data_IF_917441798444
#
_entry.id   IF_917441798444
#
_cell.length_a   1.000
_cell.length_b   1.000
_cell.length_c   1.000
_cell.angle_alpha   90.00
_cell.angle_beta   90.00
_cell.angle_gamma   90.00
#
_symmetry.space_group_name_H-M   'P 1'
#
loop_
_entity.id
_entity.type
_entity.pdbx_description
1 polymer ?
#
# COMPACT_ATOMS: atom_id res chain seq x y z
N UNK A 1 9.05 6.23 -46.68
CA UNK A 1 9.61 5.69 -45.05
C UNK A 1 7.93 5.29 -44.39
N UNK A 2 7.33 4.13 -44.41
CA UNK A 2 6.46 3.45 -43.99
C UNK A 2 6.70 3.58 -42.90
N UNK A 3 5.54 4.37 -41.91
CA UNK A 3 5.13 3.99 -40.33
C UNK A 3 4.36 2.89 -40.68
N UNK A 4 4.94 2.14 -39.19
CA UNK A 4 4.51 1.12 -39.07
C UNK A 4 2.83 0.96 -38.25
N UNK A 5 1.99 0.49 -38.94
CA UNK A 5 0.40 0.05 -38.26
C UNK A 5 0.73 -0.22 -37.06
N UNK A 6 0.00 0.87 -36.04
CA UNK A 6 -0.46 0.08 -34.89
C UNK A 6 -0.95 -0.74 -34.39
N UNK A 7 -0.60 -1.82 -34.19
CA UNK A 7 -1.27 -3.40 -33.70
C UNK A 7 -1.77 -2.73 -31.92
N UNK A 8 -2.46 -2.53 -31.58
CA UNK A 8 -3.27 -1.96 -30.43
C UNK A 8 -3.11 -3.57 -29.60
N UNK A 9 -2.07 -4.24 -28.43
CA UNK A 9 -2.08 -5.07 -27.96
C UNK A 9 -3.12 -5.83 -27.40
N UNK A 10 -3.86 -6.97 -27.87
CA UNK A 10 -4.88 -8.06 -27.53
C UNK A 10 -4.76 -8.11 -25.89
N UNK A 11 -5.39 -7.64 -25.59
CA UNK A 11 -5.82 -7.48 -24.25
C UNK A 11 -6.68 -8.63 -24.12
N UNK A 12 -6.15 -10.09 -23.69
CA UNK A 12 -7.38 -10.71 -23.15
C UNK A 12 -8.14 -10.58 -22.07
N UNK A 13 -9.72 -10.68 -22.51
CA UNK A 13 -10.30 -9.99 -20.77
C UNK A 13 -10.29 -10.55 -20.30
N UNK A 14 -9.72 -9.74 -19.12
CA UNK A 14 -9.33 -10.61 -17.28
C UNK A 14 -10.85 -10.27 -16.58
N UNK A 15 -11.90 -10.88 -16.99
CA UNK A 15 -13.00 -10.76 -17.02
C UNK A 15 -13.43 -11.65 -15.41
N UNK A 16 -12.36 -12.52 -15.18
CA UNK A 16 -12.83 -13.35 -14.35
C UNK A 16 -11.67 -13.03 -12.57
N UNK A 17 -11.19 -12.08 -12.84
CA UNK A 17 -10.69 -11.42 -11.24
C UNK A 17 -11.47 -10.13 -10.76
N UNK A 18 -12.02 -9.24 -12.24
CA UNK A 18 -13.47 -8.38 -11.43
C UNK A 18 -14.02 -8.95 -10.89
N UNK A 19 -14.77 -10.43 -11.18
CA UNK A 19 -15.63 -11.07 -11.14
C UNK A 19 -14.97 -11.83 -9.61
N UNK A 20 -13.84 -12.27 -9.09
CA UNK A 20 -13.36 -12.47 -7.62
C UNK A 20 -13.41 -11.06 -6.69
N UNK A 21 -12.82 -10.00 -7.27
CA UNK A 21 -13.17 -8.88 -6.19
C UNK A 21 -14.31 -8.64 -6.08
N UNK A 22 -15.73 -8.24 -7.00
CA UNK A 22 -16.91 -8.21 -6.56
C UNK A 22 -17.25 -9.91 -5.85
N UNK A 23 -17.04 -10.55 -5.72
CA UNK A 23 -17.98 -11.66 -4.98
C UNK A 23 -16.62 -11.73 -3.79
N UNK A 24 -15.80 -11.03 -3.76
CA UNK A 24 -15.14 -11.07 -2.22
C UNK A 24 -15.60 -9.53 -1.93
N UNK A 25 -16.03 -8.28 -2.30
CA UNK A 25 -16.28 -7.46 -1.39
C UNK A 25 -18.37 -7.81 -1.23
N UNK A 26 -18.79 -8.52 -2.39
CA UNK A 26 -20.00 -8.79 -1.72
C UNK A 26 -19.99 -10.18 -0.23
N UNK A 27 -19.31 -10.79 -0.17
CA UNK A 27 -19.19 -11.60 0.77
C UNK A 27 -18.91 -10.59 1.87
N UNK A 28 -18.51 -9.30 2.07
CA UNK A 28 -17.88 -8.49 3.11
C UNK A 28 -19.36 -7.89 2.98
N UNK A 29 -19.80 -7.52 2.29
CA UNK A 29 -20.99 -6.89 2.45
C UNK A 29 -22.38 -7.34 3.04
N UNK A 30 -22.30 -9.14 2.77
CA UNK A 30 -22.85 -9.37 3.66
C UNK A 30 -22.90 -10.03 5.03
N UNK A 31 -21.32 -10.33 5.12
CA UNK A 31 -20.88 -10.01 6.36
C UNK A 31 -21.48 -9.04 7.47
N UNK A 32 -21.12 -7.59 6.77
CA UNK A 32 -21.28 -6.27 7.45
C UNK A 32 -23.22 -6.10 7.70
N UNK A 33 -23.85 -6.78 6.75
CA UNK A 33 -25.47 -6.41 6.95
C UNK A 33 -25.84 -7.83 8.20
N UNK A 34 -25.41 -8.81 8.21
CA UNK A 34 -25.46 -9.72 9.25
C UNK A 34 -24.94 -8.98 10.77
N UNK A 35 -24.02 -8.66 10.56
CA UNK A 35 -23.13 -8.26 12.07
C UNK A 35 -24.21 -6.38 12.21
N UNK A 36 -24.71 -5.68 11.19
CA UNK A 36 -25.61 -4.96 11.82
C UNK A 36 -27.28 -5.55 11.97
N UNK A 37 -27.42 -6.58 11.23
CA UNK A 37 -29.08 -7.21 11.48
C UNK A 37 -28.80 -7.60 13.23
N UNK A 38 -27.90 -8.55 13.59
CA UNK A 38 -27.86 -9.10 15.06
C UNK A 38 -27.34 -8.05 15.69
N UNK A 39 -26.62 -6.96 15.82
CA UNK A 39 -26.97 -5.86 16.62
C UNK A 39 -28.35 -4.79 17.12
N UNK A 40 -29.19 -4.77 16.02
CA UNK A 40 -30.63 -4.11 15.66
C UNK A 40 -31.46 -5.08 16.28
N UNK A 41 -31.43 -6.42 16.94
CA UNK A 41 -32.20 -6.92 17.62
C UNK A 41 -32.29 -6.74 18.88
N UNK A 42 -33.71 -6.40 19.33
CA UNK A 42 -33.59 -5.67 20.89
C UNK A 42 -33.61 -7.26 21.47
N UNK A 43 -33.25 -6.87 23.15
CA UNK A 43 -32.81 -8.14 23.59
C UNK A 43 -33.99 -8.54 24.85
N UNK A 44 -35.22 -8.16 24.50
CA UNK A 44 -36.66 -8.24 25.11
C UNK A 44 -37.44 -9.08 24.55
N UNK A 45 -37.22 -10.17 24.29
CA UNK A 45 -38.75 -10.85 23.81
C UNK A 45 -38.30 -12.35 23.85
N UNK A 46 -37.79 -13.10 24.97
CA UNK A 46 -38.45 -14.81 24.95
C UNK A 46 -38.45 -15.04 26.17
N UNK A 47 -38.86 -15.04 27.37
CA UNK A 47 -38.61 -15.58 28.81
C UNK A 47 -40.13 -16.50 29.17
N UNK A 48 -40.33 -17.29 29.76
CA UNK A 48 -41.31 -18.42 29.97
C UNK A 48 -42.37 -18.85 28.74
N UNK A 49 -41.70 -20.13 28.40
CA UNK A 49 -42.53 -21.44 28.76
C UNK A 49 -41.81 -22.55 29.25
N UNK A 50 -42.39 -23.08 29.99
CA UNK A 50 -41.46 -24.04 30.91
C UNK A 50 -41.52 -25.57 30.16
N UNK A 51 -40.74 -26.35 30.42
CA UNK A 51 -40.67 -27.55 30.57
C UNK A 51 -38.73 -28.15 31.63
N UNK A 52 -38.92 -28.99 32.24
CA UNK A 52 -37.70 -29.50 33.61
C UNK A 52 -37.44 -30.72 32.39
N UNK A 53 -36.19 -30.83 32.37
CA UNK A 53 -35.22 -32.10 32.61
C UNK A 53 -33.84 -31.93 33.16
N UNK A 54 -33.17 -32.79 34.15
CA UNK A 54 -32.23 -33.02 34.68
C UNK A 54 -31.40 -34.17 33.69
N UNK A 55 -30.23 -34.42 33.94
CA UNK A 55 -29.21 -33.95 34.91
C UNK A 55 -28.12 -34.05 33.60
N UNK A 56 -26.57 -33.87 34.46
CA UNK A 56 -25.49 -33.49 34.20
C UNK A 56 -24.01 -33.99 33.70
N UNK A 57 -22.80 -33.65 33.45
CA UNK A 57 -21.52 -34.31 33.39
C UNK A 57 -21.16 -35.36 32.07
N UNK A 58 -19.68 -35.11 32.11
CA UNK A 58 -18.56 -35.03 32.76
C UNK A 58 -17.53 -33.97 31.19
N UNK A 59 -16.50 -33.60 31.83
CA UNK A 59 -15.18 -32.95 31.39
C UNK A 59 -14.61 -34.35 30.28
N UNK A 60 -13.50 -34.04 29.78
CA UNK A 60 -12.11 -33.72 29.40
C UNK A 60 -11.90 -34.22 27.62
N UNK A 61 -10.30 -33.07 27.73
CA UNK A 61 -9.45 -33.29 26.91
C UNK A 61 -8.02 -34.04 27.45
N UNK A 62 -7.43 -34.60 27.08
CA UNK A 62 -7.07 -34.51 25.43
C UNK A 62 -6.14 -35.27 25.08
N UNK A 63 -5.32 -35.53 23.79
CA UNK A 63 -4.65 -36.15 23.23
C UNK A 63 -4.99 -37.55 22.69
N UNK A 64 -4.03 -38.49 21.86
CA UNK A 64 -2.56 -38.30 21.41
C UNK A 64 -2.29 -38.70 19.66
N UNK A 65 -1.12 -38.45 18.59
CA UNK A 65 -0.77 -38.69 17.98
C UNK A 65 -1.16 -39.46 16.07
N UNK A 66 -1.12 -38.05 15.68
CA UNK A 66 0.01 -38.60 14.46
C UNK A 66 -0.74 -36.99 13.34
N UNK A 67 0.27 -36.56 12.79
CA UNK A 67 1.42 -36.27 12.19
C UNK A 67 1.29 -37.10 10.89
N UNK A 68 1.01 -36.52 9.19
CA UNK A 68 1.40 -36.14 7.77
C UNK A 68 1.43 -34.94 7.66
N UNK A 69 2.15 -34.51 6.19
CA UNK A 69 3.00 -33.29 5.81
C UNK A 69 1.95 -32.54 4.72
N UNK A 70 2.90 -31.25 4.95
CA UNK A 70 2.91 -30.37 3.26
C UNK A 70 1.34 -30.12 2.74
N UNK A 71 0.26 -28.99 3.61
CA UNK A 71 0.14 -28.26 2.56
C UNK A 71 0.25 -26.87 3.67
N UNK A 72 0.34 -25.41 3.56
CA UNK A 72 -0.07 -24.72 3.75
C UNK A 72 -1.31 -24.35 3.20
N UNK A 73 -2.93 -24.36 4.30
CA UNK A 73 -3.50 -24.22 3.50
C UNK A 73 -4.10 -22.81 3.45
N UNK A 74 -4.51 -21.94 2.04
CA UNK A 74 -5.05 -21.11 1.91
C UNK A 74 -6.55 -20.46 2.48
N UNK A 75 -6.08 -20.20 3.64
CA UNK A 75 -7.65 -19.86 4.70
C UNK A 75 -6.64 -18.76 5.55
N UNK A 76 -5.96 -17.95 4.29
CA UNK A 76 -6.13 -16.41 4.78
C UNK A 76 -7.75 -15.55 4.17
N UNK A 77 -8.15 -14.50 5.29
CA UNK A 77 -9.39 -14.55 4.89
C UNK A 77 -9.37 -13.33 3.49
N UNK A 78 -10.11 -13.61 2.57
CA UNK A 78 -9.23 -13.13 1.13
C UNK A 78 -10.32 -11.61 1.48
N UNK A 79 -9.01 -10.32 1.37
CA UNK A 79 -9.49 -9.01 1.67
C UNK A 79 -9.68 -8.53 0.31
N UNK A 80 -10.89 -7.86 0.51
CA UNK A 80 -10.71 -6.99 -0.97
C UNK A 80 -9.81 -6.17 -1.54
N UNK A 81 -9.53 -6.42 -2.72
CA UNK A 81 -8.44 -5.93 -3.60
C UNK A 81 -6.67 -6.09 -2.77
N UNK A 82 -6.70 -7.02 -1.72
CA UNK A 82 -5.69 -8.04 -1.44
C UNK A 82 -5.66 -9.32 -2.69
N UNK A 83 -6.21 -9.50 -2.94
CA UNK A 83 -6.49 -10.73 -4.13
C UNK A 83 -5.40 -10.68 -5.32
N UNK A 84 -4.85 -11.79 -5.71
CA UNK A 84 -3.54 -11.33 -6.59
C UNK A 84 -4.05 -11.14 -8.22
N UNK A 85 -4.03 -10.37 -9.13
CA UNK A 85 -4.43 -10.04 -10.54
C UNK A 85 -3.88 -10.95 -11.25
N UNK A 86 -2.35 -10.98 -10.87
CA UNK A 86 -1.06 -11.93 -11.82
C UNK A 86 0.42 -12.00 -10.88
N UNK A 87 1.18 -12.55 -11.88
CA UNK A 87 2.41 -12.72 -11.12
C UNK A 87 3.28 -11.87 -12.20
N UNK A 88 4.44 -11.68 -11.47
CA UNK A 88 6.12 -11.36 -12.29
C UNK A 88 6.42 -12.48 -11.81
N UNK A 89 7.41 -13.14 -12.96
CA UNK A 89 8.98 -13.49 -12.55
C UNK A 89 10.58 -13.23 -13.00
N UNK A 90 11.17 -13.77 -12.09
CA UNK A 90 12.45 -13.34 -12.28
C UNK A 90 13.14 -14.74 -12.06
N UNK A 91 13.68 -15.90 -12.95
CA UNK A 91 14.08 -17.02 -12.78
C UNK A 91 13.39 -17.84 -12.16
N UNK A 92 13.74 -18.80 -11.11
CA UNK A 92 12.71 -19.91 -10.36
C UNK A 92 11.93 -19.07 -8.90
N UNK A 93 12.12 -17.32 -8.75
CA UNK A 93 11.36 -16.38 -7.95
C UNK A 93 10.11 -16.24 -8.43
N UNK A 94 8.99 -15.58 -7.94
CA UNK A 94 7.72 -15.15 -8.07
C UNK A 94 7.55 -13.85 -7.55
N UNK A 95 6.65 -12.84 -8.07
CA UNK A 95 5.84 -12.02 -7.04
C UNK A 95 4.40 -11.74 -7.43
N UNK A 96 3.45 -12.08 -6.43
CA UNK A 96 1.98 -11.94 -7.14
C UNK A 96 1.94 -10.22 -6.71
N UNK A 97 1.19 -9.99 -7.36
CA UNK A 97 0.76 -8.30 -7.85
C UNK A 97 -0.91 -8.40 -7.13
N UNK A 98 -1.35 -7.72 -5.85
CA UNK A 98 -2.60 -7.17 -5.83
C UNK A 98 -3.22 -6.34 -6.57
N UNK A 99 -4.77 -6.72 -6.70
CA UNK A 99 -5.95 -6.01 -7.33
C UNK A 99 -5.60 -4.10 -7.06
N UNK A 100 -5.20 -4.19 -6.22
CA UNK A 100 -5.09 -2.32 -5.67
C UNK A 100 -3.56 -1.74 -6.54
N UNK A 101 -2.74 -3.11 -6.98
CA UNK A 101 -1.51 -1.94 -7.54
C UNK A 101 -1.19 -2.59 -8.91
N UNK A 102 -2.21 -3.09 -9.47
CA UNK A 102 -2.34 -3.25 -10.98
C UNK A 102 -2.49 -1.88 -12.17
N UNK A 103 -3.06 -0.76 -11.27
CA UNK A 103 -2.65 0.36 -12.09
C UNK A 103 -1.77 1.39 -11.42
N UNK A 104 -1.01 0.87 -10.41
CA UNK A 104 0.08 1.92 -9.92
C UNK A 104 1.31 2.13 -10.56
N UNK A 105 1.58 3.41 -10.39
CA UNK A 105 2.90 4.09 -10.80
C UNK A 105 4.07 3.17 -10.66
N UNK A 106 5.27 3.21 -11.16
CA UNK A 106 6.37 2.41 -11.21
C UNK A 106 7.71 3.69 -10.66
N UNK A 107 6.97 5.03 -9.98
CA UNK A 107 8.01 6.02 -9.86
C UNK A 107 9.24 5.63 -9.44
N UNK A 108 10.08 6.19 -10.06
CA UNK A 108 11.44 5.72 -9.81
C UNK A 108 12.39 6.30 -8.80
N UNK A 109 11.41 7.21 -8.24
CA UNK A 109 12.22 7.54 -7.07
C UNK A 109 11.85 6.89 -5.35
N UNK A 110 11.44 5.44 -5.81
CA UNK A 110 11.06 4.65 -4.72
C UNK A 110 11.75 3.12 -4.92
N UNK A 111 12.58 3.07 -5.55
CA UNK A 111 13.45 2.07 -5.83
C UNK A 111 14.99 2.94 -5.91
N UNK A 112 15.60 2.72 -4.90
CA UNK A 112 16.44 3.44 -4.92
C UNK A 112 17.89 3.23 -5.50
N UNK A 113 18.36 2.09 -5.78
CA UNK A 113 19.13 1.18 -6.78
C UNK A 113 18.96 1.65 -8.23
N UNK A 114 17.64 0.93 -8.90
CA UNK A 114 17.02 0.95 -10.13
C UNK A 114 16.44 2.28 -10.27
N UNK A 115 16.29 3.21 -9.56
CA UNK A 115 15.97 4.60 -10.31
C UNK A 115 16.08 5.11 -11.84
N UNK A 116 17.86 4.58 -12.30
CA UNK A 116 17.89 5.35 -13.50
C UNK A 116 18.06 4.26 -14.11
N UNK A 117 17.70 2.82 -13.86
CA UNK A 117 17.07 1.85 -15.07
C UNK A 117 15.31 1.65 -15.15
N UNK A 118 14.81 1.91 -14.33
CA UNK A 118 13.61 2.61 -14.25
C UNK A 118 13.11 3.78 -15.09
N UNK A 119 14.09 5.11 -15.25
CA UNK A 119 14.55 6.17 -16.11
C UNK A 119 14.43 5.81 -17.48
N UNK A 120 15.54 5.36 -17.77
CA UNK A 120 15.74 4.56 -19.34
C UNK A 120 14.41 3.47 -19.87
N UNK A 121 13.96 3.06 -18.86
CA UNK A 121 12.98 1.62 -19.26
C UNK A 121 11.61 3.12 -19.23
N UNK A 122 11.49 3.29 -18.49
CA UNK A 122 10.09 4.67 -18.86
C UNK A 122 10.24 5.49 -20.33
N UNK A 123 11.46 5.80 -20.99
CA UNK A 123 12.47 6.43 -21.89
C UNK A 123 12.11 5.37 -23.39
N UNK A 124 12.65 3.86 -22.77
CA UNK A 124 12.96 2.89 -23.91
C UNK A 124 11.74 2.67 -24.46
N UNK A 125 10.69 1.79 -22.71
CA UNK A 125 9.46 1.02 -23.34
C UNK A 125 8.21 1.53 -22.81
N UNK A 126 7.84 2.83 -22.34
CA UNK A 126 6.82 3.18 -21.59
C UNK A 126 6.43 2.73 -20.74
N UNK A 127 6.91 1.73 -19.85
CA UNK A 127 6.36 1.11 -19.13
C UNK A 127 6.78 1.95 -17.51
N UNK A 128 5.16 2.42 -17.36
CA UNK A 128 5.22 3.34 -16.41
C UNK A 128 4.11 2.46 -15.36
N UNK A 129 3.45 1.84 -15.69
CA UNK A 129 2.33 0.94 -14.90
C UNK A 129 2.76 -0.49 -14.30
N UNK A 130 2.50 -1.05 -13.25
CA UNK A 130 2.85 -2.24 -12.57
C UNK A 130 2.23 -3.28 -13.77
N UNK A 131 1.29 -3.27 -14.24
CA UNK A 131 0.14 -4.02 -15.54
C UNK A 131 1.15 -3.92 -16.82
N UNK A 132 2.04 -3.00 -16.86
CA UNK A 132 3.03 -2.89 -18.19
C UNK A 132 3.81 -3.50 -18.05
N UNK A 133 4.35 -4.36 -17.12
CA UNK A 133 5.58 -5.12 -16.86
C UNK A 133 5.15 -6.53 -17.66
N UNK A 134 5.94 -7.16 -18.35
CA UNK A 134 5.94 -8.54 -18.84
C UNK A 134 6.21 -9.54 -17.39
N UNK A 135 5.50 -10.75 -18.44
CA UNK A 135 5.17 -12.22 -17.25
C UNK A 135 6.41 -12.39 -16.76
N UNK A 136 7.52 -12.30 -17.26
CA UNK A 136 9.14 -12.50 -16.82
C UNK A 136 9.61 -11.68 -17.26
N UNK A 137 10.32 -11.12 -16.52
CA UNK A 137 11.39 -10.04 -16.05
C UNK A 137 12.77 -10.14 -16.64
N UNK A 138 13.32 -11.41 -16.62
CA UNK A 138 14.57 -12.18 -17.09
C UNK A 138 15.64 -11.10 -17.85
N UNK A 139 15.20 -10.82 -19.05
CA UNK A 139 15.64 -9.89 -20.21
C UNK A 139 15.07 -9.00 -20.07
N UNK A 140 14.54 -8.25 -19.40
CA UNK A 140 14.43 -6.69 -19.21
C UNK A 140 15.42 -5.75 -19.05
N UNK A 141 16.72 -6.08 -18.69
CA UNK A 141 18.22 -4.92 -19.06
C UNK A 141 18.22 -4.99 -20.46
N UNK A 142 17.53 -6.39 -21.30
CA UNK A 142 18.56 -6.16 -22.86
C UNK A 142 17.91 -5.01 -23.62
N UNK A 143 16.44 -4.56 -23.30
CA UNK A 143 15.73 -3.65 -23.51
C UNK A 143 15.68 -2.53 -23.19
N UNK A 144 17.11 -2.15 -22.57
CA UNK A 144 17.78 -0.81 -22.14
C UNK A 144 18.89 -0.95 -22.09
N UNK A 145 19.22 0.52 -22.96
CA UNK A 145 21.00 0.14 -22.89
C UNK A 145 21.74 0.68 -21.89
N UNK A 146 22.87 -0.37 -21.97
CA UNK A 146 23.98 -0.46 -20.65
C UNK A 146 23.49 -0.56 -19.47
N UNK A 147 22.77 -1.77 -19.56
CA UNK A 147 22.57 -2.27 -18.56
C UNK A 147 22.49 -3.92 -18.27
N UNK A 148 22.64 -5.00 -17.43
CA UNK A 148 22.89 -5.95 -17.00
C UNK A 148 21.75 -6.75 -16.07
N UNK A 149 21.81 -8.22 -16.26
CA UNK A 149 21.24 -9.25 -15.37
C UNK A 149 20.99 -8.79 -13.77
N UNK A 150 22.05 -7.99 -13.29
CA UNK A 150 22.30 -7.47 -12.07
C UNK A 150 21.41 -6.55 -11.79
N UNK A 151 20.65 -5.54 -12.14
CA UNK A 151 20.20 -4.45 -12.45
C UNK A 151 18.66 -4.91 -12.68
N UNK A 152 18.24 -5.92 -13.46
CA UNK A 152 17.00 -6.73 -13.16
C UNK A 152 16.73 -7.34 -11.67
N UNK A 153 17.86 -8.27 -11.37
CA UNK A 153 18.13 -8.79 -10.23
C UNK A 153 17.81 -7.87 -9.22
N UNK A 154 18.13 -6.37 -8.86
CA UNK A 154 18.03 -5.49 -8.25
C UNK A 154 16.64 -4.49 -8.40
N UNK A 155 16.02 -4.78 -9.41
CA UNK A 155 14.60 -4.40 -9.43
C UNK A 155 13.62 -5.31 -9.09
N UNK A 156 14.01 -6.55 -9.32
CA UNK A 156 13.46 -7.80 -8.63
C UNK A 156 13.43 -7.92 -7.43
N UNK A 157 14.39 -7.42 -6.18
CA UNK A 157 14.27 -6.83 -4.87
C UNK A 157 13.12 -6.17 -5.15
N UNK A 158 13.35 -4.82 -5.20
CA UNK A 158 13.41 -3.49 -4.49
C UNK A 158 11.69 -3.59 -5.43
N UNK A 159 11.43 -4.14 -6.11
CA UNK A 159 9.63 -4.48 -6.58
C UNK A 159 8.90 -5.18 -5.61
N UNK A 160 9.91 -6.23 -5.29
CA UNK A 160 9.27 -7.12 -3.83
C UNK A 160 8.81 -6.39 -2.65
N UNK A 161 9.91 -5.14 -2.18
CA UNK A 161 9.96 -4.65 -1.14
C UNK A 161 9.05 -3.62 -1.43
N UNK A 162 8.48 -2.97 -2.08
CA UNK A 162 7.59 -1.89 -2.42
C UNK A 162 6.23 -2.68 -2.78
N UNK A 163 5.68 -3.91 -2.88
CA UNK A 163 5.02 -4.46 -2.98
C UNK A 163 4.73 -4.60 -1.32
N UNK A 164 5.16 -5.53 -0.68
CA UNK A 164 5.32 -5.92 0.49
C UNK A 164 5.03 -4.65 1.31
N UNK A 165 5.72 -3.34 0.94
CA UNK A 165 5.23 -2.10 1.64
C UNK A 165 4.08 -1.71 1.49
N UNK A 166 3.88 -1.36 -0.04
CA UNK A 166 2.20 -1.18 -0.12
C UNK A 166 1.05 -1.89 0.39
N UNK A 167 1.44 -2.95 0.46
CA UNK A 167 0.17 -3.92 1.00
C UNK A 167 -0.20 -3.90 2.72
N UNK A 168 1.34 -3.54 3.13
CA UNK A 168 1.48 -2.75 4.90
C UNK A 168 0.65 -1.44 4.76
N UNK A 169 1.16 -0.68 4.17
CA UNK A 169 0.30 1.18 3.80
C UNK A 169 -1.35 0.24 3.50
N UNK A 170 -1.81 -0.79 2.91
CA UNK A 170 -3.32 -0.35 2.55
C UNK A 170 -3.71 -1.27 3.94
N UNK A 171 -3.08 -2.15 4.83
CA UNK A 171 -3.72 -2.86 5.70
C UNK A 171 -3.58 -1.60 6.69
N UNK A 172 -2.57 -0.94 6.94
CA UNK A 172 -2.72 0.51 8.21
C UNK A 172 -4.03 1.22 7.63
N UNK A 173 -4.33 1.71 6.75
CA UNK A 173 -5.45 2.46 6.54
C UNK A 173 -6.78 1.98 6.77
N UNK A 174 -6.96 0.52 6.36
CA UNK A 174 -7.63 -0.16 6.71
C UNK A 174 -8.42 -0.38 8.36
N UNK A 175 -7.11 0.02 8.67
CA UNK A 175 -7.23 -0.53 10.20
C UNK A 175 -7.37 0.40 11.00
N UNK A 176 -7.79 1.14 10.76
CA UNK A 176 -7.47 3.04 10.72
C UNK A 176 -8.03 4.29 10.38
N UNK A 177 -9.46 3.52 9.95
CA UNK A 177 -10.22 4.41 9.22
C UNK A 177 -10.36 6.41 9.88
N UNK A 178 -10.11 6.73 9.10
CA UNK A 178 -10.31 8.41 9.74
C UNK A 178 -8.95 8.90 9.64
N UNK A 179 -8.00 8.30 10.15
CA UNK A 179 -6.54 8.66 10.11
C UNK A 179 -5.73 8.82 9.11
N UNK A 180 -5.06 10.18 8.98
CA UNK A 180 -4.76 11.09 7.58
C UNK A 180 -3.20 10.68 8.10
N UNK A 181 -2.50 9.99 7.02
CA UNK A 181 -1.00 9.01 6.79
C UNK A 181 -0.46 10.02 5.48
N UNK A 182 1.14 10.69 6.26
CA UNK A 182 2.05 11.19 5.45
C UNK A 182 2.96 9.72 5.14
N UNK A 183 3.46 9.80 4.37
CA UNK A 183 4.31 8.16 3.70
C UNK A 183 5.88 8.37 3.22
N UNK A 184 6.64 8.58 3.68
CA UNK A 184 8.04 8.63 2.51
C UNK A 184 9.37 7.64 2.93
N UNK A 185 9.92 7.04 2.04
CA UNK A 185 11.07 6.04 2.38
C UNK A 185 10.77 4.53 3.13
N UNK A 186 9.69 4.01 3.01
CA UNK A 186 9.12 2.98 3.79
C UNK A 186 8.73 3.63 5.91
N UNK A 187 8.75 4.64 6.09
CA UNK A 187 8.08 5.41 7.17
C UNK A 187 6.48 5.99 7.15
N UNK A 188 5.97 6.02 8.06
CA UNK A 188 4.71 7.36 7.52
C UNK A 188 4.77 7.92 9.51
N UNK A 189 3.69 8.84 9.13
CA UNK A 189 3.36 10.20 9.80
C UNK A 189 2.22 9.78 10.00
N UNK A 190 1.62 10.31 11.19
CA UNK A 190 -0.23 10.50 11.58
C UNK A 190 0.01 11.39 11.89
N UNK A 191 -1.01 11.83 11.20
CA UNK A 191 -1.28 13.59 11.20
C UNK A 191 -2.92 13.80 12.40
N UNK A 192 -2.38 13.90 13.30
CA UNK A 192 -3.20 14.68 14.01
C UNK A 192 -4.15 15.78 13.61
N UNK A 193 -5.29 16.32 13.96
CA UNK A 193 -5.94 17.45 14.11
C UNK A 193 -4.51 18.87 14.01
N UNK A 194 -4.05 18.74 15.50
CA UNK A 194 -3.59 19.85 16.21
C UNK A 194 -2.22 20.37 15.36
N UNK A 195 -1.70 19.09 14.47
CA UNK A 195 -0.44 18.76 14.15
C UNK A 195 -0.39 18.99 12.37
N UNK A 196 -1.75 18.84 11.97
CA UNK A 196 -2.38 18.86 10.62
C UNK A 196 -2.73 20.51 10.47
N UNK A 197 -2.78 21.21 11.26
CA UNK A 197 -3.10 22.81 11.32
C UNK A 197 -1.91 23.32 11.26
N UNK A 198 -0.54 22.76 11.66
CA UNK A 198 0.67 23.45 12.18
C UNK A 198 1.33 24.15 9.96
N UNK A 199 1.46 25.09 10.66
CA UNK A 199 2.14 26.01 9.14
C UNK A 199 3.36 25.76 8.51
N UNK A 200 3.11 25.40 6.82
CA UNK A 200 4.63 25.06 6.30
C UNK A 200 5.19 26.10 5.93
N UNK A 201 5.52 27.30 7.26
CA UNK A 201 6.83 28.28 7.28
C UNK A 201 8.13 28.49 7.65
N UNK A 202 9.02 28.81 7.22
CA UNK A 202 10.52 29.22 7.20
C UNK A 202 10.98 29.12 8.91
N UNK A 203 10.12 29.23 9.59
CA UNK A 203 10.14 28.95 11.25
C UNK A 203 10.15 27.45 11.60
N UNK A 204 9.11 27.07 11.26
CA UNK A 204 8.90 25.45 11.59
C UNK A 204 9.85 24.76 10.75
N UNK A 205 9.77 25.40 9.45
CA UNK A 205 10.82 24.03 8.50
C UNK A 205 11.81 25.13 7.82
N UNK A 206 13.38 24.27 8.58
CA UNK A 206 14.73 25.15 8.24
C UNK A 206 15.61 24.70 7.22
N UNK A 207 16.10 24.80 6.37
CA UNK A 207 17.40 24.32 5.29
C UNK A 207 16.68 24.63 4.18
N UNK A 208 15.49 24.44 3.47
CA UNK A 208 14.94 24.21 2.43
C UNK A 208 13.61 25.28 2.06
N UNK A 209 14.13 26.78 2.09
CA UNK A 209 13.54 27.84 2.18
C UNK A 209 12.48 28.14 0.78
N UNK A 210 13.39 27.31 -0.36
CA UNK A 210 12.49 27.64 -2.15
C UNK A 210 11.89 26.23 -1.85
N UNK A 211 11.77 24.82 -1.15
CA UNK A 211 10.33 24.00 -1.19
C UNK A 211 9.48 24.94 -0.49
N UNK A 212 9.66 25.33 0.37
CA UNK A 212 8.62 26.56 1.74
C UNK A 212 8.09 26.77 0.70
N UNK A 213 8.82 27.96 -0.50
CA UNK A 213 7.93 28.94 -1.64
C UNK A 213 7.27 27.62 -2.31
N UNK A 214 7.56 27.19 -2.86
CA UNK A 214 6.93 26.15 -4.16
C UNK A 214 5.96 25.27 -3.15
N UNK A 215 5.84 25.12 -2.36
CA UNK A 215 4.89 24.48 -1.60
C UNK A 215 3.58 25.47 -1.36
N UNK A 216 4.24 26.37 -0.81
CA UNK A 216 2.61 27.72 -0.95
C UNK A 216 2.21 27.98 -1.74
N UNK A 217 3.23 28.46 -3.18
CA UNK A 217 2.91 28.75 -4.41
C UNK A 217 1.81 27.59 -5.29
N UNK A 218 2.24 26.46 -4.85
CA UNK A 218 1.17 25.18 -5.35
C UNK A 218 -0.16 25.14 -4.10
N UNK A 219 -0.19 25.84 -3.15
CA UNK A 219 -1.46 25.60 -2.25
C UNK A 219 -1.43 25.17 -1.05
N UNK A 220 -0.11 24.86 -0.82
CA UNK A 220 0.30 23.45 0.42
C UNK A 220 0.76 24.76 1.57
N UNK A 221 -0.25 24.97 2.43
CA UNK A 221 0.26 26.03 3.47
C UNK A 221 0.45 25.09 4.95
N UNK A 222 -0.41 23.94 5.25
CA UNK A 222 -0.20 23.61 6.63
C UNK A 222 -0.20 22.10 6.26
N UNK A 223 0.17 21.12 6.58
CA UNK A 223 0.81 19.99 7.19
C UNK A 223 -0.63 18.78 6.86
N UNK A 224 -1.70 19.51 7.26
CA UNK A 224 -3.01 18.20 6.79
C UNK A 224 -2.49 18.65 4.94
N UNK A 225 -2.27 19.82 4.53
CA UNK A 225 -2.00 19.81 3.02
C UNK A 225 -1.24 19.25 2.00
N UNK A 226 -0.31 18.53 2.69
CA UNK A 226 0.69 17.87 2.05
C UNK A 226 -0.12 16.89 1.34
N UNK A 227 0.99 16.10 -0.18
CA UNK A 227 0.57 14.88 -0.52
C UNK A 227 0.73 13.85 0.42
N UNK A 228 -0.41 13.04 -0.02
CA UNK A 228 0.05 11.40 1.45
C UNK A 228 1.41 10.81 0.69
N UNK A 229 2.02 10.71 -0.79
CA UNK A 229 3.11 10.19 -0.83
C UNK A 229 3.86 11.58 -0.72
N UNK A 230 5.15 11.77 0.41
CA UNK A 230 5.99 12.47 0.16
C UNK A 230 7.33 12.75 -0.71
N UNK A 231 7.44 11.73 -1.65
CA UNK A 231 8.27 11.25 -2.80
C UNK A 231 7.76 12.21 -3.72
N UNK A 232 6.81 12.40 -3.72
CA UNK A 232 6.31 13.07 -4.86
C UNK A 232 6.69 14.88 -4.90
N UNK A 233 6.92 15.17 -3.68
CA UNK A 233 8.06 16.04 -3.37
C UNK A 233 9.05 16.78 -4.09
N UNK A 234 10.02 15.11 -4.43
CA UNK A 234 10.88 15.71 -4.70
C UNK A 234 10.72 15.67 -6.79
N UNK A 235 9.71 15.82 -7.28
CA UNK A 235 9.83 16.84 -7.97
C UNK A 235 9.72 18.27 -8.46
N UNK A 236 9.65 19.19 -7.09
CA UNK A 236 10.03 20.27 -7.19
C UNK A 236 11.55 21.05 -7.63
N UNK A 237 11.92 22.46 -8.00
CA UNK A 237 12.56 22.35 -9.16
C UNK A 237 13.52 22.65 -7.65
N UNK A 238 14.88 21.62 -7.69
CA UNK A 238 15.88 22.12 -6.84
C UNK A 238 15.60 21.42 -5.72
N UNK A 239 15.02 20.18 -5.65
CA UNK A 239 14.25 19.56 -4.36
C UNK A 239 14.62 18.09 -4.81
N UNK A 240 16.19 18.21 -4.72
CA UNK A 240 16.35 16.29 -4.68
C UNK A 240 16.10 15.79 -3.29
N UNK A 241 16.23 14.52 -3.42
CA UNK A 241 16.18 13.53 -2.04
C UNK A 241 16.37 13.83 -0.69
N UNK A 242 17.29 14.51 -0.62
CA UNK A 242 17.97 15.14 0.74
C UNK A 242 17.25 16.04 1.24
N UNK A 243 16.59 16.72 0.35
CA UNK A 243 15.44 17.54 1.01
C UNK A 243 14.39 17.55 1.32
N UNK A 244 13.77 16.39 1.16
CA UNK A 244 12.56 15.61 1.33
C UNK A 244 13.07 15.15 2.63
N UNK A 245 14.22 14.16 2.59
CA UNK A 245 14.61 13.49 3.86
C UNK A 245 14.30 14.48 4.64
N UNK A 246 15.31 15.69 4.85
CA UNK A 246 14.91 16.44 5.65
C UNK A 246 14.01 16.81 6.50
N UNK A 247 12.95 17.29 5.23
CA UNK A 247 11.80 18.25 5.40
C UNK A 247 11.16 16.74 6.32
N UNK A 248 10.98 15.86 5.84
CA UNK A 248 10.06 14.72 6.29
C UNK A 248 10.56 14.30 8.32
N UNK A 249 12.08 14.25 8.38
CA UNK A 249 12.67 14.77 10.09
C UNK A 249 12.05 15.38 10.74
N UNK A 250 12.17 16.69 10.12
CA UNK A 250 11.46 18.02 10.47
C UNK A 250 9.57 17.55 10.78
N UNK A 251 9.70 17.11 10.12
CA UNK A 251 7.77 17.33 10.41
C UNK A 251 7.80 15.80 11.80
N UNK A 252 8.67 14.87 11.57
CA UNK A 252 8.49 13.59 12.78
C UNK A 252 9.03 14.54 13.99
N UNK A 253 9.99 15.65 13.84
CA UNK A 253 10.38 16.47 15.15
C UNK A 253 9.39 17.03 15.80
N UNK A 254 8.57 17.81 14.61
CA UNK A 254 7.19 18.84 14.97
C UNK A 254 6.21 17.71 15.82
N UNK A 255 5.72 16.79 15.09
CA UNK A 255 4.58 16.19 15.32
C UNK A 255 5.27 15.08 16.49
N UNK A 256 6.69 14.90 16.95
CA UNK A 256 7.08 14.49 18.68
C UNK A 256 6.99 15.58 19.76
N UNK A 257 6.90 16.61 19.12
CA UNK A 257 6.90 17.83 20.02
C UNK A 257 5.58 18.06 20.68
N UNK A 258 4.99 18.24 19.47
CA UNK A 258 3.10 18.74 19.65
C UNK A 258 2.44 17.65 20.41
N UNK A 259 2.89 16.40 20.77
CA UNK A 259 2.75 15.60 21.57
C UNK A 259 2.87 15.46 22.81
N UNK A 260 4.36 15.99 23.12
CA UNK A 260 4.66 16.43 24.37
C UNK A 260 4.26 17.37 24.87
N UNK A 261 3.64 18.26 24.11
CA UNK A 261 3.25 19.89 24.34
C UNK A 261 1.73 19.61 24.98
N UNK A 262 1.27 18.57 24.27
CA UNK A 262 0.04 18.06 24.65
C UNK A 262 0.15 17.11 26.32
N UNK A 263 1.30 16.18 26.59
CA UNK A 263 0.98 15.65 27.51
C UNK A 263 1.47 16.36 28.95
N UNK A 264 2.56 17.23 28.66
CA UNK A 264 2.86 18.48 29.56
C UNK A 264 1.64 19.40 30.15
N UNK A 265 0.62 19.52 29.37
CA UNK A 265 -0.03 20.45 29.40
C UNK A 265 -2.01 19.50 30.53
N UNK A 266 -1.90 18.37 30.55
CA UNK A 266 -3.22 17.34 31.51
C UNK A 266 -2.43 16.82 32.80
#
# INVERSE_FOLDING_TARGET
>A
MDVPEYIDPNMKTESSYDLEEINIRFKNIEEMLKQSIEKEQPKDLEENLMTQTEVPTTTNTPEHMKQEELAPSMSGEEEPGLTPVRSVTYKDSFIEIPYFLRDAFLLPQRFKLSERFLLRLNEEQQARIISELPASIDHLHEKVSRYNETHTETFFHELKDFIDEEIRRKRLIKSRPGELFLFYDGDEIVVTEKFGEKPINKENFTGAPALIDQLNEDGIVTVQDLPKELVIIGKYKSVGKGRVDNFFQQLKDLQQKSIKETIEMD
#
